data_IF_008378744427
#
_entry.id   IF_008378744427
#
_cell.length_a   1.000
_cell.length_b   1.000
_cell.length_c   1.000
_cell.angle_alpha   90.00
_cell.angle_beta   90.00
_cell.angle_gamma   90.00
#
_symmetry.space_group_name_H-M   'P 1'
#
loop_
_entity.id
_entity.type
_entity.pdbx_description
1 polymer ?
#
# COMPACT_ATOMS: atom_id res chain seq x y z
N UNK A 1 13.31 -49.84 51.68
CA UNK A 1 11.92 -50.14 52.01
C UNK A 1 11.12 -49.29 50.16
N UNK A 2 11.45 -50.16 48.96
CA UNK A 2 10.70 -50.68 48.55
C UNK A 2 9.90 -50.03 48.02
N UNK A 3 9.68 -49.66 46.71
CA UNK A 3 8.66 -49.48 45.57
C UNK A 3 7.48 -50.11 45.57
N UNK A 4 6.12 -49.45 44.89
CA UNK A 4 5.74 -50.68 44.20
C UNK A 4 5.37 -49.77 42.46
N UNK A 5 6.08 -49.79 41.67
CA UNK A 5 5.74 -51.16 40.29
C UNK A 5 4.08 -50.39 39.79
N UNK A 6 4.10 -50.89 38.86
CA UNK A 6 2.61 -50.75 38.12
C UNK A 6 1.39 -49.29 38.14
N UNK A 7 0.45 -49.72 36.78
CA UNK A 7 0.62 -50.17 34.90
C UNK A 7 0.42 -49.72 34.38
N UNK A 8 1.11 -50.36 33.07
CA UNK A 8 0.58 -49.92 31.84
C UNK A 8 -0.30 -51.03 31.50
N UNK A 9 -1.81 -50.99 31.25
CA UNK A 9 -3.16 -51.72 30.77
C UNK A 9 -3.30 -50.94 29.88
N UNK A 10 -3.07 -51.46 28.78
CA UNK A 10 -4.31 -51.12 27.47
C UNK A 10 -5.02 -50.00 26.84
N UNK A 11 -4.43 -50.08 25.72
CA UNK A 11 -5.23 -50.21 24.51
C UNK A 11 -4.11 -50.13 23.17
N UNK A 12 -3.79 -51.10 22.41
CA UNK A 12 -3.48 -51.39 21.65
C UNK A 12 -4.00 -50.96 20.48
N UNK A 13 -4.39 -49.88 19.82
CA UNK A 13 -4.52 -50.09 18.38
C UNK A 13 -3.51 -49.99 17.29
N UNK A 14 -4.13 -51.45 17.19
CA UNK A 14 -3.72 -51.87 16.00
C UNK A 14 -4.18 -51.26 14.83
N UNK A 15 -3.42 -50.20 14.00
CA UNK A 15 -3.76 -49.99 12.54
C UNK A 15 -3.29 -51.14 11.62
N UNK A 16 -4.57 -51.51 10.81
CA UNK A 16 -4.60 -52.12 9.53
C UNK A 16 -4.64 -51.34 8.50
N UNK A 17 -4.03 -51.17 7.85
CA UNK A 17 -4.60 -50.54 6.03
C UNK A 17 -5.37 -51.61 5.58
N UNK A 18 -6.77 -51.13 5.06
CA UNK A 18 -6.91 -52.09 3.90
C UNK A 18 -7.61 -50.79 2.90
N UNK A 19 -6.52 -50.99 1.40
CA UNK A 19 -6.84 -50.09 0.58
C UNK A 19 -8.21 -50.53 -0.18
N UNK A 20 -9.45 -50.05 -0.26
CA UNK A 20 -9.84 -49.56 -1.94
C UNK A 20 -11.59 -49.04 -0.39
N UNK A 21 -11.97 -48.15 -1.47
CA UNK A 21 -13.21 -47.47 -1.49
C UNK A 21 -14.18 -47.43 -0.34
N UNK A 22 -13.66 -46.02 0.41
CA UNK A 22 -14.81 -45.48 1.39
C UNK A 22 -15.91 -45.21 0.49
N UNK A 23 -16.90 -45.96 0.77
CA UNK A 23 -18.56 -46.25 0.64
C UNK A 23 -18.83 -45.24 2.00
N UNK A 24 -18.85 -43.83 1.63
CA UNK A 24 -19.54 -42.96 2.30
C UNK A 24 -21.83 -43.17 2.58
N UNK A 25 -21.71 -44.12 3.59
CA UNK A 25 -23.36 -44.45 3.74
C UNK A 25 -23.68 -42.99 4.83
N UNK A 26 -23.71 -41.97 4.16
CA UNK A 26 -24.72 -41.09 4.95
C UNK A 26 -25.65 -41.42 5.72
N UNK A 27 -26.72 -41.17 6.27
CA UNK A 27 -27.96 -41.22 6.57
C UNK A 27 -28.61 -39.85 6.65
N UNK A 28 -29.40 -39.36 5.50
CA UNK A 28 -30.32 -38.54 5.80
C UNK A 28 -30.33 -37.43 6.52
N UNK A 29 -29.15 -36.71 7.01
CA UNK A 29 -29.43 -35.12 7.44
C UNK A 29 -29.18 -33.96 6.99
N UNK A 30 -30.16 -33.63 5.94
CA UNK A 30 -31.02 -32.83 5.07
C UNK A 30 -31.06 -30.94 5.95
N UNK A 31 -30.66 -31.43 7.36
CA UNK A 31 -31.52 -30.65 7.95
C UNK A 31 -30.53 -29.60 8.29
N UNK A 32 -29.24 -29.88 8.60
CA UNK A 32 -28.22 -29.01 9.08
C UNK A 32 -27.48 -28.27 8.02
N UNK A 33 -28.00 -27.51 6.50
CA UNK A 33 -27.34 -26.88 5.92
C UNK A 33 -27.95 -25.60 5.83
N UNK A 34 -28.57 -25.11 6.55
CA UNK A 34 -28.79 -23.46 6.74
C UNK A 34 -27.91 -22.47 7.88
N UNK A 35 -26.72 -22.39 6.73
CA UNK A 35 -26.08 -21.44 7.01
C UNK A 35 -26.48 -20.00 7.34
N UNK A 36 -26.18 -18.70 7.76
CA UNK A 36 -26.80 -17.41 8.36
C UNK A 36 -27.41 -16.58 7.19
N UNK A 37 -28.50 -16.17 7.30
CA UNK A 37 -29.25 -15.63 5.76
C UNK A 37 -27.79 -14.27 5.80
N UNK A 38 -28.32 -14.06 4.36
CA UNK A 38 -27.32 -12.95 3.96
C UNK A 38 -28.07 -12.05 3.80
N UNK A 39 -27.74 -10.38 4.84
CA UNK A 39 -28.60 -9.30 4.59
C UNK A 39 -28.95 -9.10 2.85
N UNK A 40 -30.30 -8.50 2.56
CA UNK A 40 -30.50 -7.73 1.09
C UNK A 40 -29.38 -7.07 0.87
N UNK A 41 -28.55 -7.43 -0.51
CA UNK A 41 -28.00 -5.88 -0.36
C UNK A 41 -26.48 -6.49 -0.03
N UNK A 42 -25.83 -7.17 0.90
CA UNK A 42 -24.62 -7.81 1.30
C UNK A 42 -23.79 -8.37 0.22
N UNK A 43 -22.64 -7.57 -0.57
CA UNK A 43 -21.63 -8.83 -0.90
C UNK A 43 -20.85 -9.56 0.09
N UNK A 44 -20.77 -10.94 -0.48
CA UNK A 44 -19.91 -11.81 1.06
C UNK A 44 -18.61 -11.00 0.74
N UNK A 45 -18.02 -11.14 2.31
CA UNK A 45 -16.66 -10.22 1.98
C UNK A 45 -15.80 -11.81 1.79
N UNK A 46 -14.82 -11.07 0.33
CA UNK A 46 -14.03 -12.64 0.14
C UNK A 46 -12.79 -12.85 1.46
N UNK A 47 -12.78 -14.00 1.80
CA UNK A 47 -11.89 -14.74 2.76
C UNK A 47 -10.62 -13.69 2.15
N UNK A 48 -10.13 -12.71 2.91
CA UNK A 48 -8.82 -12.35 2.96
C UNK A 48 -7.75 -13.42 3.26
N UNK A 49 -7.59 -13.74 2.35
CA UNK A 49 -6.64 -15.01 2.61
C UNK A 49 -5.37 -14.56 3.51
N UNK A 50 -5.55 -15.40 4.77
CA UNK A 50 -4.90 -14.90 6.15
C UNK A 50 -3.52 -14.25 6.52
N UNK A 51 -3.18 -14.10 7.52
CA UNK A 51 -2.66 -12.59 7.55
C UNK A 51 -1.29 -12.74 7.56
N UNK A 52 -0.35 -11.44 7.80
CA UNK A 52 0.45 -11.14 8.54
C UNK A 52 2.15 -10.86 7.80
N UNK A 53 2.64 -9.55 7.41
CA UNK A 53 3.58 -9.28 7.28
C UNK A 53 3.73 -9.58 5.49
N UNK A 54 4.15 -8.69 4.76
CA UNK A 54 5.00 -8.22 3.35
C UNK A 54 5.94 -9.09 2.98
N UNK A 55 5.62 -10.15 1.92
CA UNK A 55 6.90 -11.44 2.09
C UNK A 55 7.95 -10.50 1.33
N UNK A 56 9.24 -10.55 1.47
CA UNK A 56 10.28 -10.29 1.25
C UNK A 56 10.31 -9.70 -0.47
N UNK A 57 9.90 -11.07 -1.69
CA UNK A 57 9.81 -10.49 -2.45
C UNK A 57 8.53 -9.36 -2.81
N UNK A 58 7.75 -8.99 -1.84
CA UNK A 58 7.16 -7.74 -2.33
C UNK A 58 7.65 -6.60 -2.05
N UNK A 59 8.44 -6.83 -0.76
CA UNK A 59 9.28 -5.73 -0.15
C UNK A 59 10.21 -5.52 -1.13
N UNK A 60 10.96 -6.25 -2.09
CA UNK A 60 11.98 -6.09 -3.09
C UNK A 60 11.10 -5.23 -4.39
N UNK A 61 9.96 -5.45 -4.42
CA UNK A 61 9.16 -5.00 -5.53
C UNK A 61 8.71 -3.46 -5.27
N UNK A 62 8.36 -3.93 -3.72
CA UNK A 62 8.10 -2.14 -3.88
C UNK A 62 9.38 -1.21 -3.37
N UNK A 63 10.33 -0.96 -2.68
CA UNK A 63 11.50 -0.77 -3.09
C UNK A 63 11.71 -0.84 -4.23
N UNK A 64 12.15 -1.28 -5.64
CA UNK A 64 12.01 -1.06 -6.57
C UNK A 64 11.28 0.23 -7.37
N UNK A 65 10.01 -0.30 -7.06
CA UNK A 65 9.19 0.95 -7.46
C UNK A 65 9.27 2.16 -6.89
N UNK A 66 9.63 2.44 -5.20
CA UNK A 66 9.87 3.66 -4.81
C UNK A 66 11.00 4.26 -5.45
N UNK A 67 12.28 3.87 -5.65
CA UNK A 67 12.99 3.73 -6.36
C UNK A 67 13.25 4.77 -7.85
N UNK A 68 12.28 4.07 -8.53
CA UNK A 68 11.61 4.15 -9.75
C UNK A 68 10.94 5.19 -9.91
N UNK A 69 10.14 5.86 -8.92
CA UNK A 69 9.80 7.13 -8.74
C UNK A 69 10.40 8.10 -8.60
N UNK A 70 10.98 7.79 -6.87
CA UNK A 70 12.43 8.92 -6.64
C UNK A 70 13.09 9.40 -8.05
N UNK A 71 13.74 8.32 -9.04
CA UNK A 71 14.47 8.73 -9.79
C UNK A 71 13.28 9.86 -10.87
N UNK A 72 12.03 9.24 -11.10
CA UNK A 72 11.49 10.11 -11.85
C UNK A 72 10.99 11.25 -11.18
N UNK A 73 10.74 11.68 -10.15
CA UNK A 73 10.16 12.87 -9.45
C UNK A 73 12.00 13.46 -9.47
N UNK A 74 13.25 13.14 -9.03
CA UNK A 74 14.06 14.25 -9.24
C UNK A 74 14.12 14.42 -10.74
N UNK A 75 14.20 13.71 -11.63
CA UNK A 75 14.14 14.45 -12.96
C UNK A 75 13.45 15.29 -13.26
N UNK A 76 11.93 15.33 -12.76
CA UNK A 76 11.26 16.16 -13.17
C UNK A 76 11.73 17.05 -12.34
N UNK A 77 11.57 17.40 -10.85
CA UNK A 77 12.25 18.94 -10.31
C UNK A 77 13.72 19.07 -11.29
N UNK A 78 14.64 18.62 -11.61
CA UNK A 78 15.30 18.93 -12.39
C UNK A 78 15.44 19.52 -13.51
N UNK A 79 14.56 19.51 -14.10
CA UNK A 79 13.65 19.70 -15.44
C UNK A 79 13.16 21.39 -14.92
N UNK A 80 12.13 21.38 -13.95
CA UNK A 80 11.58 22.84 -13.60
C UNK A 80 12.56 23.86 -13.51
N UNK A 81 13.77 23.30 -12.92
CA UNK A 81 14.65 23.87 -11.94
C UNK A 81 15.66 24.44 -13.48
N UNK A 82 15.95 23.78 -14.80
CA UNK A 82 16.82 24.12 -15.44
C UNK A 82 15.51 25.26 -16.78
N UNK A 83 13.97 25.16 -16.21
CA UNK A 83 12.87 26.17 -16.92
C UNK A 83 13.11 27.71 -16.29
N UNK A 84 13.36 27.35 -14.94
CA UNK A 84 12.95 28.36 -14.08
C UNK A 84 14.47 29.60 -14.07
N UNK A 85 15.47 28.64 -14.38
CA UNK A 85 16.64 29.61 -14.94
C UNK A 85 16.75 30.11 -16.07
N UNK A 86 16.25 29.31 -17.29
CA UNK A 86 15.72 30.06 -18.77
C UNK A 86 15.02 31.23 -18.86
N UNK A 87 13.95 30.92 -17.81
CA UNK A 87 12.75 31.78 -17.53
C UNK A 87 13.76 33.42 -17.03
N UNK A 88 14.17 32.93 -16.17
CA UNK A 88 15.04 34.49 -15.56
C UNK A 88 15.93 35.16 -16.52
N UNK A 89 17.12 34.09 -17.33
CA UNK A 89 17.69 34.47 -18.19
C UNK A 89 17.16 35.20 -19.52
N UNK A 90 16.24 35.09 -19.98
CA UNK A 90 15.21 35.33 -21.32
C UNK A 90 14.19 36.64 -20.63
N UNK A 91 14.12 36.88 -19.49
CA UNK A 91 13.11 38.04 -18.97
C UNK A 91 13.88 39.15 -18.81
N UNK A 92 15.43 38.69 -18.94
CA UNK A 92 16.40 40.35 -18.47
C UNK A 92 16.81 40.80 -19.66
N UNK A 93 16.19 40.27 -21.22
CA UNK A 93 16.64 40.62 -22.22
C UNK A 93 16.05 41.88 -22.83
N UNK A 94 16.70 43.15 -23.02
CA UNK A 94 16.27 44.55 -23.64
C UNK A 94 14.68 44.00 -24.48
N UNK A 95 14.80 42.99 -25.10
CA UNK A 95 14.18 42.60 -26.52
C UNK A 95 12.26 42.49 -25.71
N UNK A 96 12.77 41.65 -24.14
CA UNK A 96 11.70 41.27 -23.55
C UNK A 96 10.51 42.32 -23.48
N UNK A 97 11.40 43.44 -23.10
CA UNK A 97 10.59 44.83 -22.92
C UNK A 97 9.98 45.25 -23.88
N UNK A 98 10.14 45.26 -24.97
CA UNK A 98 8.99 45.47 -26.44
C UNK A 98 8.27 44.33 -26.86
N UNK A 99 8.79 43.11 -26.57
CA UNK A 99 7.26 41.81 -27.24
C UNK A 99 6.11 41.83 -26.09
N UNK A 100 6.44 42.55 -25.24
CA UNK A 100 5.08 42.04 -23.76
C UNK A 100 3.76 42.61 -24.02
N UNK A 101 2.57 42.10 -24.62
CA UNK A 101 1.44 42.29 -24.93
C UNK A 101 0.85 42.43 -23.59
N UNK A 102 0.04 43.72 -23.32
CA UNK A 102 -0.89 43.34 -21.92
C UNK A 102 -2.13 42.28 -21.99
N UNK A 103 -2.47 41.57 -22.79
CA UNK A 103 -2.73 40.07 -22.97
C UNK A 103 -2.55 38.97 -22.71
N UNK A 104 -0.67 39.02 -22.73
CA UNK A 104 -0.16 37.71 -22.67
C UNK A 104 0.62 37.64 -21.04
N UNK A 105 0.50 39.26 -20.12
CA UNK A 105 0.90 39.07 -19.01
C UNK A 105 0.31 38.17 -17.49
N UNK A 106 -1.01 38.28 -18.27
CA UNK A 106 -2.07 37.22 -17.25
C UNK A 106 -2.10 36.05 -17.27
N UNK A 107 -1.45 36.03 -19.10
CA UNK A 107 -1.40 33.97 -19.14
C UNK A 107 -0.23 33.70 -18.48
N UNK A 108 0.69 34.40 -18.39
CA UNK A 108 2.25 34.03 -18.38
C UNK A 108 2.15 34.07 -16.53
N UNK A 109 1.68 34.71 -16.25
CA UNK A 109 1.33 34.97 -14.60
C UNK A 109 0.77 33.53 -14.22
N UNK A 110 -0.36 33.44 -14.85
CA UNK A 110 -0.98 31.84 -14.56
C UNK A 110 -0.35 30.73 -14.72
N UNK A 111 0.43 30.25 -15.82
CA UNK A 111 1.31 30.06 -16.09
C UNK A 111 2.75 29.70 -15.22
N UNK A 112 3.09 30.39 -14.60
CA UNK A 112 4.13 30.66 -13.28
C UNK A 112 4.02 30.26 -11.86
N UNK A 113 2.39 30.46 -11.72
CA UNK A 113 1.90 29.70 -10.73
C UNK A 113 1.96 28.62 -10.83
N UNK A 114 1.49 28.20 -12.28
CA UNK A 114 0.64 26.82 -12.19
C UNK A 114 1.91 26.30 -12.47
N UNK A 115 2.96 26.47 -12.25
CA UNK A 115 4.40 25.56 -12.77
C UNK A 115 4.98 25.89 -10.69
N UNK A 116 5.05 26.60 -10.43
CA UNK A 116 5.34 26.92 -8.98
C UNK A 116 4.40 25.65 -7.58
N UNK A 117 3.09 25.28 -8.33
CA UNK A 117 2.24 24.60 -7.87
C UNK A 117 3.19 23.10 -7.72
N UNK A 118 3.00 23.33 -9.59
CA UNK A 118 3.71 21.61 -9.25
C UNK A 118 4.99 21.22 -8.93
N UNK A 119 5.93 22.55 -8.96
CA UNK A 119 7.43 22.03 -8.31
C UNK A 119 7.32 21.74 -6.71
N UNK A 120 6.36 22.72 -5.60
CA UNK A 120 5.61 22.20 -4.44
C UNK A 120 5.30 20.84 -4.37
N UNK A 121 4.06 19.90 -5.80
CA UNK A 121 4.02 18.89 -5.57
C UNK A 121 4.60 18.23 -5.60
N UNK A 122 5.75 18.39 -6.08
CA UNK A 122 6.75 17.07 -6.65
C UNK A 122 7.67 17.27 -5.60
N UNK A 123 8.10 18.20 -5.17
CA UNK A 123 8.99 18.48 -4.19
C UNK A 123 8.01 17.50 -2.49
N UNK A 124 7.24 17.54 -2.34
CA UNK A 124 6.25 16.65 -1.26
C UNK A 124 5.79 15.82 -1.52
N UNK A 125 6.02 15.03 -2.83
CA UNK A 125 6.20 14.03 -3.45
C UNK A 125 7.49 12.87 -3.32
N UNK A 126 8.54 13.55 -3.93
CA UNK A 126 10.00 13.13 -3.23
C UNK A 126 10.18 13.10 -2.20
N UNK A 127 9.87 14.06 -0.93
CA UNK A 127 9.50 13.79 0.31
C UNK A 127 9.23 12.64 1.25
N UNK A 128 7.77 12.26 0.51
CA UNK A 128 7.47 10.94 0.95
C UNK A 128 8.06 9.82 0.55
N UNK A 129 8.23 9.74 -0.63
CA UNK A 129 9.38 8.58 -0.71
C UNK A 129 10.64 8.31 -0.76
N UNK A 130 10.99 9.44 0.22
CA UNK A 130 12.26 9.05 0.96
C UNK A 130 11.81 8.90 2.19
N UNK A 131 10.95 9.65 2.78
CA UNK A 131 10.74 8.51 4.32
C UNK A 131 9.91 7.19 3.97
N UNK A 132 9.59 6.80 2.78
CA UNK A 132 8.96 5.38 2.72
C UNK A 132 9.78 3.97 2.28
N UNK A 133 11.04 5.16 1.86
CA UNK A 133 12.34 4.29 1.57
C UNK A 133 12.79 4.10 3.27
N UNK A 134 12.96 5.23 4.22
CA UNK A 134 13.68 5.44 5.71
C UNK A 134 13.10 4.36 5.68
N UNK A 135 11.42 4.21 6.02
CA UNK A 135 10.70 3.26 7.08
C UNK A 135 11.23 1.77 5.87
N UNK A 136 11.32 1.69 4.92
CA UNK A 136 11.67 0.19 4.70
C UNK A 136 12.59 -0.17 4.67
N UNK A 137 14.11 0.72 5.04
CA UNK A 137 15.67 0.29 5.11
C UNK A 137 15.62 -0.11 6.99
N UNK A 138 14.66 0.94 7.71
CA UNK A 138 15.40 0.80 9.13
C UNK A 138 14.38 0.01 9.43
N UNK A 139 12.84 -0.56 8.90
CA UNK A 139 12.25 -1.72 9.76
C UNK A 139 11.62 -2.19 8.69
N UNK A 140 12.11 -3.07 8.01
CA UNK A 140 11.28 -3.81 7.24
C UNK A 140 10.34 -4.85 7.29
N UNK A 141 10.02 -5.11 8.65
CA UNK A 141 9.13 -6.67 9.02
C UNK A 141 7.57 -5.38 9.56
N UNK A 142 7.91 -3.97 10.05
CA UNK A 142 6.79 -2.94 10.23
C UNK A 142 6.31 -2.25 9.36
N UNK A 143 6.97 -2.03 7.93
CA UNK A 143 6.70 -1.45 6.59
C UNK A 143 5.36 -2.27 6.13
N UNK A 144 4.65 -1.08 6.25
CA UNK A 144 3.00 -1.59 5.63
C UNK A 144 2.21 -1.47 6.95
N UNK A 145 2.31 -0.69 7.91
CA UNK A 145 1.45 -0.56 9.04
C UNK A 145 0.85 0.93 8.62
N UNK A 146 -0.49 0.95 9.15
CA UNK A 146 -1.19 2.25 9.17
C UNK A 146 -0.52 2.99 10.34
N UNK A 147 -0.49 4.36 10.55
CA UNK A 147 0.29 5.35 11.38
C UNK A 147 -0.65 5.67 12.76
N UNK A 148 -1.68 5.36 12.10
CA UNK A 148 -3.07 5.88 13.23
C UNK A 148 -3.56 4.89 13.95
N UNK A 149 -4.36 3.73 12.88
CA UNK A 149 -5.41 2.73 13.69
C UNK A 149 -3.97 1.44 14.19
N UNK A 150 -2.42 1.36 13.67
CA UNK A 150 -1.99 0.04 13.74
C UNK A 150 -2.23 -1.00 13.00
N UNK A 151 -3.18 -0.96 11.81
CA UNK A 151 -3.71 -2.17 10.79
C UNK A 151 -2.78 -2.20 9.82
N UNK A 152 -2.95 -3.56 8.88
CA UNK A 152 -1.80 -3.75 7.92
C UNK A 152 -2.89 -2.83 6.76
N UNK A 153 -2.11 -2.14 6.17
CA UNK A 153 -2.17 -1.88 4.77
C UNK A 153 -2.04 -2.81 3.81
N UNK A 154 -3.17 -3.27 2.88
CA UNK A 154 -3.04 -4.03 2.02
C UNK A 154 -2.07 -4.31 0.48
N UNK A 155 -1.03 -5.54 0.32
CA UNK A 155 -0.36 -4.82 -0.78
C UNK A 155 -0.75 -4.27 -2.06
N UNK A 156 -2.24 -4.77 -2.35
CA UNK A 156 -2.41 -3.60 -3.53
C UNK A 156 -2.71 -2.32 -3.63
N UNK A 157 -2.72 -1.76 -2.53
CA UNK A 157 -2.64 -0.27 -2.03
C UNK A 157 -0.90 0.12 -2.57
N UNK A 158 -0.28 -0.53 -1.80
CA UNK A 158 1.20 -0.03 -1.85
C UNK A 158 1.80 -0.51 -3.11
N UNK A 159 1.47 -1.28 -3.89
CA UNK A 159 1.69 -1.40 -5.16
C UNK A 159 1.49 -0.38 -6.10
N UNK A 160 -0.07 0.03 -5.73
CA UNK A 160 -0.49 1.35 -6.62
C UNK A 160 0.33 2.64 -5.79
N UNK A 161 0.46 2.85 -4.54
CA UNK A 161 0.96 3.85 -4.04
C UNK A 161 1.80 3.50 -2.92
N UNK A 162 2.98 3.45 -3.42
CA UNK A 162 3.89 2.62 -2.10
C UNK A 162 4.23 3.27 -1.53
N UNK A 163 4.46 4.45 -1.38
CA UNK A 163 4.55 5.67 -0.49
C UNK A 163 3.27 5.98 0.50
N UNK A 164 2.77 5.24 0.63
CA UNK A 164 1.33 5.34 1.93
C UNK A 164 1.86 4.83 3.25
N UNK A 165 0.85 6.11 3.64
CA UNK A 165 1.21 5.75 5.54
C UNK A 165 0.09 5.27 6.21
N UNK A 166 -0.87 5.59 5.68
CA UNK A 166 -2.27 5.24 5.81
C UNK A 166 -3.02 4.06 5.61
N UNK A 167 -4.09 3.29 6.38
CA UNK A 167 -5.25 2.25 5.57
C UNK A 167 -5.87 3.24 4.88
N UNK A 168 -6.67 2.42 4.34
CA UNK A 168 -8.16 3.36 3.37
C UNK A 168 -8.91 4.15 4.64
N UNK A 169 -9.42 2.99 5.16
CA UNK A 169 -10.56 3.69 6.69
C UNK A 169 -9.59 4.82 7.28
N UNK A 170 -8.44 4.86 7.37
CA UNK A 170 -8.18 5.99 7.81
C UNK A 170 -7.82 7.18 6.79
N UNK A 171 -7.69 6.88 5.85
CA UNK A 171 -7.40 7.86 4.84
C UNK A 171 -8.77 8.46 4.66
N UNK A 172 -9.59 8.16 4.54
CA UNK A 172 -10.97 8.09 4.02
C UNK A 172 -11.65 8.99 5.46
N UNK A 173 -11.34 8.33 6.64
CA UNK A 173 -11.62 9.74 7.97
C UNK A 173 -11.05 10.74 7.60
N UNK A 174 -9.71 10.59 7.41
CA UNK A 174 -8.81 12.38 7.18
C UNK A 174 -9.20 13.52 5.90
N UNK A 175 -9.78 12.85 5.09
CA UNK A 175 -10.06 13.47 4.07
C UNK A 175 -12.16 14.32 4.37
N UNK A 176 -12.74 13.17 5.07
CA UNK A 176 -14.04 13.91 5.74
C UNK A 176 -13.90 14.87 6.91
N UNK A 177 -12.44 14.75 7.94
CA UNK A 177 -12.31 15.94 9.10
C UNK A 177 -13.11 15.05 9.96
N UNK A 178 -12.94 13.93 10.26
CA UNK A 178 -13.49 12.77 11.36
C UNK A 178 -11.96 12.09 12.24
N UNK A 179 -11.31 12.56 13.02
CA UNK A 179 -10.15 13.52 13.59
C UNK A 179 -10.71 12.68 14.58
#
# INVERSE_FOLDING_TARGET
MLSPTMGFSGLGARISVTSKTVRWDIPRVASLLRGPRLPPGGVRPEPSRDPSMLSKSQLEHIEKRLLQERGKALRSLGLFDQMAKADRESGDSDLAAYTDHMADQGTEAMEREKAALFATKEGRYLYRLEEALRRLYNDPDTFGTCHTCGAEVGFERLDALPHARYCIDCKLKEERGED
#
